data_IF_376110865863
#
_entry.id   IF_376110865863
#
_cell.length_a   1.000
_cell.length_b   1.000
_cell.length_c   1.000
_cell.angle_alpha   90.00
_cell.angle_beta   90.00
_cell.angle_gamma   90.00
#
_symmetry.space_group_name_H-M   'P 1'
#
loop_
_entity.id
_entity.type
_entity.pdbx_description
1 polymer ?
#
# COMPACT_ATOMS: atom_id res chain seq x y z
N UNK A 1 12.13 4.58 20.75
CA UNK A 1 11.11 4.48 20.21
C UNK A 1 11.74 5.50 18.86
N UNK A 2 11.41 5.42 17.84
CA UNK A 2 11.75 6.35 16.84
C UNK A 2 10.52 7.61 16.53
N UNK A 3 10.61 8.89 16.90
CA UNK A 3 9.24 9.25 16.81
C UNK A 3 9.68 9.62 15.15
N UNK A 4 7.72 9.71 14.15
CA UNK A 4 7.86 9.89 12.97
C UNK A 4 7.91 11.16 13.20
N UNK A 5 8.21 11.58 11.80
CA UNK A 5 7.97 13.26 11.61
C UNK A 5 7.76 13.54 10.08
N UNK A 6 7.05 14.20 9.41
CA UNK A 6 6.86 14.41 8.43
C UNK A 6 6.81 16.37 8.30
N UNK A 7 7.42 16.34 6.69
CA UNK A 7 7.39 17.63 5.88
C UNK A 7 6.87 17.62 4.59
N UNK A 8 5.98 18.48 4.78
CA UNK A 8 5.00 18.77 3.31
C UNK A 8 4.92 19.98 2.81
N UNK A 9 4.94 20.08 1.26
CA UNK A 9 5.23 21.23 0.77
C UNK A 9 4.23 21.69 -0.70
N UNK A 10 3.47 21.92 -0.63
CA UNK A 10 2.48 22.10 -2.11
C UNK A 10 2.70 23.06 -2.52
N UNK A 11 3.15 23.51 -3.83
CA UNK A 11 2.88 24.84 -4.75
C UNK A 11 1.74 24.74 -5.39
N UNK A 12 0.98 25.15 -5.63
CA UNK A 12 -0.60 25.88 -6.30
C UNK A 12 -0.62 26.53 -7.12
N UNK A 13 -0.51 26.40 -8.68
CA UNK A 13 0.23 27.26 -10.00
C UNK A 13 -1.36 27.62 -10.10
N UNK A 14 -1.97 28.26 -10.48
CA UNK A 14 -3.39 29.18 -10.76
C UNK A 14 -3.02 29.35 -11.83
N UNK A 15 -4.62 29.16 -13.23
CA UNK A 15 -4.58 29.52 -13.96
C UNK A 15 -3.75 31.17 -14.36
N UNK A 16 -4.42 31.93 -14.07
CA UNK A 16 -3.96 33.33 -14.01
C UNK A 16 -2.47 33.98 -13.90
N UNK A 17 -1.88 32.33 -13.18
CA UNK A 17 -0.49 32.96 -13.46
C UNK A 17 0.37 33.19 -11.62
N UNK A 18 -0.80 33.26 -10.90
CA UNK A 18 -0.89 33.24 -9.58
C UNK A 18 -0.12 31.56 -8.77
N UNK A 19 0.30 32.06 -7.67
CA UNK A 19 1.38 30.74 -6.90
C UNK A 19 0.53 30.92 -5.27
N UNK A 20 0.14 29.56 -4.94
CA UNK A 20 0.01 29.49 -3.34
C UNK A 20 0.54 28.44 -2.93
N UNK A 21 1.28 28.38 -1.86
CA UNK A 21 2.34 27.22 -0.79
C UNK A 21 2.23 27.06 0.17
N UNK A 22 1.18 25.82 0.72
CA UNK A 22 0.62 25.00 1.48
C UNK A 22 1.76 24.34 2.32
N UNK A 23 2.35 24.47 3.40
CA UNK A 23 3.39 23.74 4.18
C UNK A 23 2.79 22.92 5.39
N UNK A 24 3.31 22.18 5.81
CA UNK A 24 2.97 21.59 6.63
C UNK A 24 3.40 22.52 8.19
N UNK A 25 2.54 22.29 9.25
CA UNK A 25 2.72 23.13 10.30
C UNK A 25 2.31 22.94 11.54
N UNK A 26 1.68 23.41 12.72
CA UNK A 26 0.97 23.26 13.60
C UNK A 26 -0.71 23.52 13.81
N UNK A 27 -0.82 24.29 12.46
CA UNK A 27 -2.33 24.05 12.18
C UNK A 27 -3.03 22.57 11.51
N UNK A 28 -1.76 21.97 11.46
CA UNK A 28 -2.17 20.20 10.67
C UNK A 28 -2.61 19.49 11.92
N UNK A 29 -4.03 18.60 11.73
CA UNK A 29 -3.51 17.40 12.66
C UNK A 29 -3.35 16.39 12.46
N UNK A 30 -2.52 15.14 13.13
CA UNK A 30 -2.63 14.06 12.83
C UNK A 30 -3.29 12.89 13.31
N UNK A 31 -3.64 11.89 12.66
CA UNK A 31 -4.25 10.87 13.18
C UNK A 31 -4.12 9.45 12.33
N UNK A 32 -4.04 8.77 13.52
CA UNK A 32 -4.02 7.12 12.94
C UNK A 32 -5.07 6.71 11.89
N UNK A 33 -3.80 5.90 11.31
CA UNK A 33 -4.97 5.49 9.90
C UNK A 33 -5.30 4.02 10.30
N UNK A 34 -6.02 3.49 9.46
CA UNK A 34 -6.62 2.39 9.08
C UNK A 34 -5.67 1.21 9.19
N UNK A 35 -4.37 1.77 8.44
CA UNK A 35 -2.85 0.88 8.27
C UNK A 35 -2.51 0.52 10.00
N UNK A 36 -2.76 -0.14 10.97
CA UNK A 36 -2.09 -0.74 12.02
C UNK A 36 -0.92 -1.12 12.10
N UNK A 37 -0.51 -1.30 10.90
CA UNK A 37 1.10 -2.10 10.48
C UNK A 37 1.37 -1.51 8.91
N UNK A 38 2.58 -1.22 8.60
CA UNK A 38 3.04 -1.16 7.43
C UNK A 38 4.21 -1.36 7.16
N UNK A 39 5.06 -1.85 6.50
CA UNK A 39 6.56 -2.08 6.35
C UNK A 39 6.93 -2.85 5.26
N UNK A 40 8.08 -2.64 4.29
CA UNK A 40 7.87 -3.25 3.03
C UNK A 40 8.94 -4.86 3.29
N UNK A 41 9.23 -5.14 4.77
CA UNK A 41 9.44 -6.59 5.18
C UNK A 41 8.16 -7.05 5.64
N UNK A 42 7.56 -6.77 6.51
CA UNK A 42 6.58 -7.54 6.86
C UNK A 42 5.33 -7.57 6.51
N UNK A 43 5.07 -6.35 5.72
CA UNK A 43 3.98 -6.19 5.03
C UNK A 43 3.12 -5.07 5.39
N UNK A 44 1.30 -5.41 5.67
CA UNK A 44 0.62 -4.10 6.43
C UNK A 44 -0.33 -5.27 7.36
N UNK A 45 -1.27 -4.76 7.54
CA UNK A 45 -2.38 -5.25 8.69
C UNK A 45 -3.23 -3.52 8.39
N UNK A 46 -4.51 -4.06 7.88
CA UNK A 46 -5.54 -3.04 7.16
C UNK A 46 -6.65 -3.04 8.07
N UNK A 47 -7.13 -2.27 9.11
CA UNK A 47 -8.50 -2.50 9.77
C UNK A 47 -9.41 -1.82 9.51
N UNK A 48 -10.40 -2.36 8.34
CA UNK A 48 -11.61 -1.53 7.69
C UNK A 48 -12.54 -0.84 8.86
N UNK A 49 -12.45 -1.42 10.31
CA UNK A 49 -13.21 -1.26 11.50
C UNK A 49 -12.42 -0.05 12.15
N UNK A 50 -11.35 0.27 12.01
CA UNK A 50 -10.89 1.14 12.63
C UNK A 50 -11.12 2.77 12.46
N UNK A 51 -11.04 3.36 13.27
CA UNK A 51 -11.45 5.01 13.08
C UNK A 51 -10.87 5.40 14.60
N UNK A 52 -10.05 6.49 14.18
CA UNK A 52 -9.07 6.99 15.45
C UNK A 52 -10.17 8.09 16.28
N UNK A 53 -10.41 7.54 17.37
CA UNK A 53 -11.41 8.96 18.64
C UNK A 53 -11.00 10.37 18.36
N UNK A 54 -9.73 10.47 18.06
CA UNK A 54 -8.95 11.70 18.55
C UNK A 54 -7.89 12.08 17.83
N UNK A 55 -8.02 12.64 16.45
CA UNK A 55 -7.05 13.55 16.16
C UNK A 55 -6.58 14.18 16.96
N UNK A 56 -5.07 13.92 16.89
CA UNK A 56 -4.20 15.38 17.31
C UNK A 56 -3.18 16.40 17.04
N UNK A 57 -3.49 17.67 17.60
CA UNK A 57 -2.47 18.72 16.68
C UNK A 57 -1.46 18.02 16.48
N UNK A 58 -1.00 18.29 14.80
CA UNK A 58 0.51 18.40 14.69
C UNK A 58 1.37 19.39 15.93
N UNK A 59 2.39 18.31 16.19
CA UNK A 59 3.41 19.34 17.07
C UNK A 59 4.85 19.67 15.70
N UNK A 60 5.30 21.00 15.60
CA UNK A 60 6.50 21.13 15.46
C UNK A 60 8.00 20.57 15.87
N UNK A 61 8.73 20.38 15.02
CA UNK A 61 9.88 19.59 15.41
C UNK A 61 10.73 20.52 14.98
N UNK A 62 12.18 20.86 15.95
CA UNK A 62 13.07 21.98 15.29
C UNK A 62 13.71 20.05 14.37
N UNK A 63 14.46 20.17 13.13
CA UNK A 63 15.15 19.42 12.30
C UNK A 63 15.80 20.40 11.21
N UNK A 64 17.22 19.85 11.68
CA UNK A 64 17.58 20.21 10.26
C UNK A 64 17.51 19.65 8.56
N UNK A 65 17.09 20.64 7.90
CA UNK A 65 16.39 20.53 6.31
C UNK A 65 18.04 20.21 5.63
N UNK A 66 18.89 20.34 5.94
CA UNK A 66 20.57 20.28 5.32
C UNK A 66 20.61 18.97 4.53
N UNK A 67 19.78 17.76 5.60
CA UNK A 67 19.79 16.37 4.80
C UNK A 67 18.82 16.12 3.70
N UNK A 68 18.37 16.86 3.44
CA UNK A 68 16.68 16.90 2.28
C UNK A 68 17.68 17.14 1.18
N UNK A 69 17.18 15.94 0.27
CA UNK A 69 17.34 15.78 -0.87
C UNK A 69 16.90 15.27 -2.02
N UNK A 70 16.69 15.85 -3.28
CA UNK A 70 15.91 15.48 -4.26
C UNK A 70 15.76 13.62 -4.39
N UNK A 71 14.79 12.91 -4.66
CA UNK A 71 14.78 12.20 -5.36
C UNK A 71 15.90 11.35 -6.18
N UNK A 72 16.80 10.66 -5.81
CA UNK A 72 17.98 9.81 -6.86
C UNK A 72 17.45 9.05 -7.45
N UNK A 73 16.19 8.16 -7.11
CA UNK A 73 15.78 6.85 -7.96
C UNK A 73 14.46 7.31 -8.47
N UNK A 74 14.58 6.42 -9.30
CA UNK A 74 13.23 6.27 -9.89
C UNK A 74 11.99 6.20 -9.48
N UNK A 75 10.61 6.25 -10.44
CA UNK A 75 9.25 5.96 -9.62
C UNK A 75 9.45 4.52 -9.59
N UNK A 76 8.60 3.93 -8.59
CA UNK A 76 8.07 2.42 -8.86
C UNK A 76 6.74 2.51 -9.23
N UNK A 77 6.39 2.08 -10.49
CA UNK A 77 5.59 2.05 -10.69
C UNK A 77 4.65 0.79 -11.38
N UNK A 78 3.25 0.33 -11.06
CA UNK A 78 2.72 -0.87 -11.52
C UNK A 78 2.63 -0.46 -13.22
N UNK A 79 3.56 -1.75 -13.67
CA UNK A 79 3.69 -1.65 -15.55
C UNK A 79 2.85 -3.15 -15.54
N UNK A 80 2.76 -3.52 -15.10
CA UNK A 80 1.88 -4.80 -15.55
C UNK A 80 0.76 -5.29 -14.83
N UNK A 81 -0.32 -5.56 -15.10
CA UNK A 81 -1.18 -6.39 -14.26
C UNK A 81 -1.37 -7.99 -15.06
N UNK A 82 -1.46 -8.77 -13.98
CA UNK A 82 -1.19 -10.52 -14.19
C UNK A 82 -2.47 -10.88 -13.30
N UNK A 83 -3.39 -11.42 -14.16
CA UNK A 83 -4.59 -12.06 -13.03
C UNK A 83 -3.75 -13.55 -12.61
N UNK A 84 -4.44 -14.54 -11.95
CA UNK A 84 -4.67 -15.42 -11.29
C UNK A 84 -4.43 -16.32 -12.85
N UNK A 85 -2.91 -17.46 -12.73
CA UNK A 85 -3.10 -18.20 -13.58
C UNK A 85 -3.94 -19.49 -13.30
N UNK A 86 -3.87 -20.00 -12.12
CA UNK A 86 -4.08 -20.98 -11.25
C UNK A 86 -4.51 -20.97 -9.79
N UNK A 87 -5.37 -21.71 -9.03
CA UNK A 87 -5.77 -21.74 -8.05
C UNK A 87 -5.38 -23.28 -7.57
N UNK A 88 -4.56 -23.38 -6.79
CA UNK A 88 -3.86 -24.75 -5.94
C UNK A 88 -4.29 -24.94 -4.91
N UNK A 89 -4.86 -26.32 -4.80
CA UNK A 89 -5.08 -26.45 -2.97
C UNK A 89 -3.65 -27.87 -3.31
N UNK A 90 -2.97 -27.46 -1.90
CA UNK A 90 -1.49 -27.81 -1.90
C UNK A 90 -2.00 -29.29 -1.32
N UNK A 91 -1.34 -30.36 -0.80
CA UNK A 91 -1.08 -31.52 -0.48
C UNK A 91 -1.61 -31.29 1.15
N UNK A 92 -1.03 -29.96 1.72
CA UNK A 92 -1.26 -29.89 2.86
C UNK A 92 -2.94 -29.32 3.12
N UNK A 93 -3.38 -29.11 2.15
CA UNK A 93 -4.66 -28.33 2.21
C UNK A 93 -5.17 -27.01 1.78
N UNK A 94 -3.77 -26.27 1.56
CA UNK A 94 -3.49 -24.72 1.93
C UNK A 94 -3.90 -24.20 0.08
N UNK A 95 -4.95 -22.98 0.52
CA UNK A 95 -5.38 -22.51 -0.89
C UNK A 95 -4.45 -21.59 -1.59
N UNK A 96 -3.64 -21.57 -2.96
CA UNK A 96 -2.82 -20.89 -3.15
C UNK A 96 -3.32 -20.59 -4.77
N UNK A 97 -3.24 -19.09 -4.47
CA UNK A 97 -2.79 -18.79 -5.79
C UNK A 97 -1.63 -18.79 -6.63
N UNK A 98 -1.77 -19.20 -7.94
CA UNK A 98 -0.52 -19.17 -8.88
C UNK A 98 -0.63 -17.91 -10.24
N UNK A 99 0.65 -17.06 -10.13
CA UNK A 99 0.08 -16.05 -10.64
C UNK A 99 1.48 -16.52 -12.23
N UNK A 100 2.02 -17.47 -12.44
CA UNK A 100 2.54 -17.90 -13.71
C UNK A 100 3.75 -17.64 -13.36
N UNK A 101 4.35 -16.43 -12.91
CA UNK A 101 5.84 -15.82 -12.74
C UNK A 101 5.83 -15.01 -11.26
N UNK A 102 7.50 -15.47 -11.32
CA UNK A 102 7.69 -14.48 -10.15
C UNK A 102 8.20 -13.01 -10.72
N UNK A 103 8.02 -12.41 -9.69
CA UNK A 103 7.34 -10.70 -9.45
C UNK A 103 7.26 -10.16 -8.49
N UNK A 104 8.03 -8.74 -8.95
CA UNK A 104 8.11 -7.75 -7.82
C UNK A 104 6.88 -6.79 -7.49
N UNK A 105 5.67 -6.80 -6.67
CA UNK A 105 4.51 -5.99 -7.09
C UNK A 105 3.40 -6.54 -5.67
N UNK A 106 2.41 -6.14 -5.94
CA UNK A 106 1.55 -6.26 -5.01
C UNK A 106 0.30 -6.80 -5.62
N UNK A 107 -0.60 -7.72 -4.84
CA UNK A 107 -2.25 -8.24 -5.21
C UNK A 107 -2.74 -7.19 -4.98
N UNK A 108 -3.82 -6.75 -5.57
CA UNK A 108 -5.13 -6.29 -6.16
C UNK A 108 -6.26 -7.21 -5.42
N UNK A 109 -7.25 -6.52 -4.57
CA UNK A 109 -7.94 -7.89 -4.23
C UNK A 109 -9.42 -7.36 -4.17
N UNK A 110 -10.72 -8.40 -4.08
CA UNK A 110 -11.55 -7.86 -3.73
C UNK A 110 -12.24 -9.00 -2.84
N UNK A 111 -12.66 -7.76 -1.98
CA UNK A 111 -13.68 -8.83 -0.44
C UNK A 111 -14.70 -8.61 0.03
N UNK A 112 -15.25 -9.48 0.14
CA UNK A 112 -16.64 -9.11 1.10
C UNK A 112 -16.59 -10.14 2.45
N UNK A 113 -15.95 -10.32 3.39
CA UNK A 113 -15.81 -10.54 4.53
C UNK A 113 -16.88 -10.14 5.72
N UNK A 114 -17.06 -11.41 6.64
CA UNK A 114 -18.21 -10.59 7.72
C UNK A 114 -17.29 -9.85 8.91
N UNK A 115 -18.06 -8.99 9.11
CA UNK A 115 -17.53 -7.85 10.41
C UNK A 115 -16.32 -8.36 11.01
N UNK A 116 -15.16 -7.95 11.52
CA UNK A 116 -13.88 -8.90 12.15
C UNK A 116 -13.40 -9.72 12.02
N UNK A 117 -14.21 -9.49 10.28
CA UNK A 117 -13.43 -11.28 9.90
C UNK A 117 -11.57 -10.66 9.80
N UNK A 118 -10.67 -11.76 9.65
CA UNK A 118 -9.28 -11.33 9.08
C UNK A 118 -8.85 -12.49 8.37
N UNK A 119 -8.89 -11.54 6.78
CA UNK A 119 -8.17 -12.55 5.69
C UNK A 119 -6.89 -11.77 5.19
N UNK A 120 -6.35 -13.18 4.97
CA UNK A 120 -4.78 -13.07 5.27
C UNK A 120 -4.46 -13.70 3.83
N UNK A 121 -3.29 -12.65 3.03
CA UNK A 121 -2.82 -13.05 1.92
C UNK A 121 -1.11 -13.17 2.53
N UNK A 122 -0.38 -14.45 2.62
CA UNK A 122 1.11 -14.48 2.11
C UNK A 122 1.65 -14.64 0.83
N UNK A 123 2.83 -14.10 0.69
CA UNK A 123 3.53 -14.14 -0.46
C UNK A 123 4.34 -15.10 -0.74
N UNK A 124 5.01 -15.40 -1.61
CA UNK A 124 6.01 -16.96 -1.69
C UNK A 124 6.42 -16.62 -3.36
N UNK A 125 7.70 -17.35 -3.24
CA UNK A 125 8.38 -17.22 -4.48
C UNK A 125 8.23 -18.74 -5.56
N UNK A 126 8.31 -20.00 -4.08
CA UNK A 126 8.38 -21.07 -4.79
C UNK A 126 7.17 -22.00 -4.12
N UNK A 127 7.54 -23.42 -4.35
CA UNK A 127 6.61 -24.19 -3.80
C UNK A 127 7.46 -25.22 -3.35
N UNK A 128 7.60 -26.12 -2.53
CA UNK A 128 8.23 -26.52 -1.46
C UNK A 128 8.35 -28.18 -2.79
N UNK A 129 9.20 -28.89 -2.42
CA UNK A 129 9.26 -30.41 -3.21
C UNK A 129 8.21 -31.10 -3.13
N UNK A 130 7.66 -30.88 -2.37
CA UNK A 130 6.02 -31.84 -2.29
C UNK A 130 4.88 -30.50 -3.06
N UNK A 131 5.40 -29.62 -3.12
CA UNK A 131 3.90 -29.00 -3.81
C UNK A 131 2.76 -27.90 -3.04
N UNK A 132 4.00 -28.00 -1.48
CA UNK A 132 2.93 -27.23 -0.57
C UNK A 132 3.97 -25.52 -0.59
N UNK A 133 3.15 -24.56 -0.17
CA UNK A 133 3.26 -23.33 0.00
C UNK A 133 4.40 -22.99 1.01
N UNK A 134 5.66 -22.46 0.27
CA UNK A 134 6.98 -22.60 1.06
C UNK A 134 7.24 -21.16 1.27
N UNK A 135 7.98 -20.43 2.52
CA UNK A 135 8.60 -19.61 2.57
C UNK A 135 9.59 -19.25 3.91
N UNK A 136 10.34 -20.42 3.93
CA UNK A 136 11.87 -20.16 4.84
C UNK A 136 13.05 -19.54 4.10
N UNK A 137 12.33 -19.43 2.84
CA UNK A 137 13.68 -18.81 2.34
C UNK A 137 13.62 -16.98 2.38
N UNK A 138 12.33 -16.70 2.94
CA UNK A 138 12.07 -14.95 3.02
C UNK A 138 12.94 -14.90 4.43
N UNK A 139 13.29 -15.81 5.44
CA UNK A 139 13.81 -15.80 6.69
C UNK A 139 12.84 -14.89 7.89
N UNK A 140 13.20 -14.17 8.03
CA UNK A 140 12.25 -13.21 9.22
C UNK A 140 11.14 -12.41 8.85
N UNK A 141 11.13 -12.27 7.08
CA UNK A 141 10.03 -11.29 6.63
C UNK A 141 8.85 -11.99 6.84
N UNK A 142 7.77 -11.25 7.31
CA UNK A 142 6.31 -11.71 7.05
C UNK A 142 5.89 -11.65 5.82
N UNK A 143 5.80 -10.90 4.41
CA UNK A 143 5.52 -10.75 3.39
C UNK A 143 3.88 -11.06 3.07
N UNK A 144 3.34 -10.29 3.82
CA UNK A 144 2.14 -10.71 4.33
C UNK A 144 1.16 -9.08 4.33
N UNK A 145 0.04 -9.89 3.51
CA UNK A 145 -1.38 -8.54 3.14
C UNK A 145 -2.64 -8.89 4.21
N UNK A 146 -2.82 -8.25 5.81
CA UNK A 146 -3.78 -9.05 6.43
C UNK A 146 -4.92 -7.36 6.27
N UNK A 147 -6.24 -7.84 6.04
CA UNK A 147 -7.69 -6.91 6.20
C UNK A 147 -8.30 -7.67 6.81
N UNK A 148 -8.87 -6.59 8.02
CA UNK A 148 -9.66 -6.87 8.61
C UNK A 148 -11.26 -6.47 8.33
N UNK A 149 -12.07 -7.25 8.13
CA UNK A 149 -13.56 -6.91 7.06
C UNK A 149 -14.47 -6.16 8.18
N UNK A 150 -15.02 -5.37 7.40
CA UNK A 150 -16.31 -4.81 8.15
C UNK A 150 -18.16 -4.74 7.84
N UNK A 151 -17.73 -6.07 6.97
CA UNK A 151 -18.80 -6.31 6.76
C UNK A 151 -19.29 -5.92 5.01
N UNK A 152 -18.53 -4.85 4.25
CA UNK A 152 -18.57 -4.33 2.84
C UNK A 152 -18.16 -4.87 2.04
N UNK A 153 -18.08 -5.29 0.74
CA UNK A 153 -17.75 -5.54 -0.26
C UNK A 153 -16.24 -4.32 -0.59
N UNK A 154 -14.80 -4.62 -0.44
CA UNK A 154 -14.06 -3.80 -0.84
C UNK A 154 -13.17 -4.42 -1.74
N UNK A 155 -12.57 -3.31 -2.85
CA UNK A 155 -11.17 -3.42 -3.26
C UNK A 155 -10.29 -2.99 -2.99
N UNK A 156 -9.15 -3.96 -2.71
CA UNK A 156 -8.22 -2.89 -1.52
C UNK A 156 -6.89 -3.27 -3.05
N UNK A 157 -6.37 -2.48 -2.45
CA UNK A 157 -4.74 -2.07 -3.12
C UNK A 157 -3.56 -2.02 -2.12
N UNK A 158 -2.28 -2.77 -2.08
CA UNK A 158 -1.63 -2.17 -0.92
C UNK A 158 -1.19 -0.97 -1.20
N UNK A 159 -1.12 0.24 -0.24
CA UNK A 159 -0.42 0.94 -0.19
C UNK A 159 0.83 0.94 0.58
N UNK A 160 2.25 1.67 0.34
CA UNK A 160 3.59 1.72 1.17
C UNK A 160 4.44 0.62 1.17
N UNK A 161 3.78 -0.56 0.11
CA UNK A 161 4.34 -2.20 0.45
C UNK A 161 4.52 -2.60 -1.20
N UNK A 162 5.18 -3.67 -1.30
CA UNK A 162 5.64 -4.45 -1.90
C UNK A 162 6.34 -5.45 -2.09
N UNK A 163 6.21 -6.89 -2.69
CA UNK A 163 6.62 -8.02 -2.18
C UNK A 163 7.55 -8.71 -3.43
N UNK A 164 8.12 -9.25 -3.31
CA UNK A 164 8.75 -10.70 -4.23
C UNK A 164 7.71 -12.12 -4.22
N UNK A 165 7.38 -12.13 -5.25
CA UNK A 165 6.14 -13.87 -5.16
C UNK A 165 5.77 -13.90 -7.01
N UNK A 166 5.42 -15.28 -6.34
CA UNK A 166 4.80 -15.86 -7.43
C UNK A 166 3.45 -16.17 -7.16
N UNK A 167 3.48 -16.98 -5.94
CA UNK A 167 2.22 -17.47 -5.08
C UNK A 167 2.16 -16.97 -3.85
N UNK A 168 0.59 -16.97 -3.83
CA UNK A 168 0.21 -16.34 -2.59
C UNK A 168 -0.64 -17.41 -1.94
N UNK A 169 -0.39 -17.70 -0.75
CA UNK A 169 -1.52 -18.01 0.18
C UNK A 169 -2.49 -17.71 0.69
N UNK A 170 -3.64 -18.29 0.88
CA UNK A 170 -4.85 -17.11 1.45
C UNK A 170 -5.47 -18.21 2.32
N UNK A 171 -5.96 -17.52 3.42
CA UNK A 171 -5.92 -17.62 4.89
C UNK A 171 -7.51 -17.05 5.28
N UNK A 172 -8.16 -17.66 6.35
CA UNK A 172 -9.05 -17.06 6.83
C UNK A 172 -10.08 -16.44 5.80
N UNK A 173 -10.04 -16.86 4.38
CA UNK A 173 -10.99 -16.56 3.77
C UNK A 173 -12.50 -16.95 3.42
N UNK A 174 -13.62 -15.88 4.08
CA UNK A 174 -15.03 -16.43 4.30
C UNK A 174 -15.73 -16.14 2.46
N UNK A 175 -15.21 -15.73 1.74
CA UNK A 175 -15.63 -15.81 0.23
C UNK A 175 -15.29 -16.73 -0.21
N UNK A 176 -16.10 -17.07 -1.53
CA UNK A 176 -15.83 -18.07 -2.67
C UNK A 176 -14.43 -17.46 -3.36
N UNK A 177 -13.23 -17.65 -3.45
CA UNK A 177 -12.14 -17.61 -3.89
C UNK A 177 -12.40 -17.80 -5.22
N UNK A 178 -12.53 -16.44 -5.89
CA UNK A 178 -12.63 -16.76 -7.74
C UNK A 178 -11.31 -16.11 -8.13
N UNK A 179 -10.41 -16.35 -9.24
CA UNK A 179 -9.41 -15.73 -10.26
C UNK A 179 -9.63 -13.91 -10.04
N UNK A 180 -10.72 -13.89 -10.74
CA UNK A 180 -11.19 -12.81 -11.05
C UNK A 180 -11.01 -11.85 -10.09
N UNK A 181 -11.36 -12.08 -8.45
CA UNK A 181 -10.89 -11.22 -7.62
C UNK A 181 -9.61 -10.66 -7.22
N UNK A 182 -8.82 -11.74 -7.47
CA UNK A 182 -7.29 -11.07 -7.79
C UNK A 182 -6.54 -10.48 -8.53
N UNK A 183 -5.93 -9.37 -8.94
CA UNK A 183 -4.97 -9.40 -10.06
C UNK A 183 -3.17 -8.40 -9.06
N UNK A 184 -2.09 -9.48 -9.61
CA UNK A 184 -1.35 -8.60 -9.51
C UNK A 184 -0.55 -7.55 -10.43
N UNK A 185 -0.32 -6.55 -9.70
CA UNK A 185 0.51 -5.55 -10.00
C UNK A 185 1.68 -5.62 -10.04
N UNK A 186 2.47 -6.03 -11.53
CA UNK A 186 4.17 -6.13 -11.65
C UNK A 186 4.62 -4.70 -11.26
N UNK A 187 5.87 -4.19 -10.74
CA UNK A 187 6.56 -3.35 -11.14
C UNK A 187 7.66 -3.35 -11.17
N UNK A 188 8.64 -2.78 -12.49
CA UNK A 188 9.57 -3.08 -12.72
C UNK A 188 10.37 -1.47 -12.82
N UNK A 189 11.59 -1.21 -12.84
CA UNK A 189 12.02 0.04 -12.60
C UNK A 189 12.24 0.29 -14.78
N UNK A 190 11.41 1.00 -14.78
CA UNK A 190 12.09 1.44 -16.30
C UNK A 190 13.54 2.33 -16.40
N UNK A 191 14.96 1.82 -16.76
CA UNK A 191 15.83 2.56 -17.41
C UNK A 191 14.86 3.60 -18.02
N UNK A 192 14.90 5.21 -17.64
CA UNK A 192 14.20 5.99 -18.23
C UNK A 192 15.34 7.50 -18.18
N UNK A 193 15.90 7.90 -19.22
CA UNK A 193 15.96 9.16 -19.04
C UNK A 193 15.40 9.81 -18.22
N UNK A 194 16.42 10.70 -17.29
CA UNK A 194 16.14 11.65 -16.56
C UNK A 194 15.61 12.92 -17.16
N UNK A 195 14.25 13.31 -17.43
CA UNK A 195 13.78 14.46 -17.68
C UNK A 195 13.33 15.65 -16.37
N UNK A 196 13.81 16.73 -16.13
CA UNK A 196 13.23 16.69 -15.07
C UNK A 196 11.84 17.44 -14.76
N UNK A 197 11.53 17.34 -13.70
CA UNK A 197 10.77 18.11 -12.85
C UNK A 197 9.40 18.60 -13.66
N UNK A 198 8.88 17.90 -13.85
CA UNK A 198 7.20 18.45 -13.95
C UNK A 198 6.41 16.97 -13.96
N UNK A 199 5.78 16.92 -12.62
CA UNK A 199 4.35 15.60 -12.26
C UNK A 199 3.37 16.28 -12.60
N UNK A 200 3.10 15.65 -14.18
CA UNK A 200 1.35 15.57 -14.34
C UNK A 200 0.87 14.86 -13.63
N UNK A 201 0.01 16.02 -12.17
CA UNK A 201 -1.07 15.85 -11.70
C UNK A 201 -1.96 14.58 -13.00
N UNK A 202 -1.83 13.13 -12.87
CA UNK A 202 -2.90 12.23 -13.33
C UNK A 202 -3.37 11.76 -12.32
N UNK A 203 -4.79 11.29 -12.46
CA UNK A 203 -5.21 11.40 -11.44
C UNK A 203 -5.37 9.86 -11.25
N UNK A 204 -4.51 9.64 -9.94
CA UNK A 204 -4.44 8.25 -9.18
C UNK A 204 -4.01 8.95 -7.76
N UNK A 205 -4.89 9.16 -7.00
CA UNK A 205 -4.94 9.77 -5.69
C UNK A 205 -4.30 8.59 -4.77
N UNK A 206 -2.75 9.09 -4.64
CA UNK A 206 -2.07 8.84 -2.96
C UNK A 206 -2.90 10.06 -2.24
N UNK A 207 -3.96 9.01 -1.93
CA UNK A 207 -4.94 9.73 -0.35
C UNK A 207 -3.50 9.33 0.52
N UNK A 208 -2.60 10.62 1.01
CA UNK A 208 -2.26 11.34 2.18
C UNK A 208 -3.56 11.53 2.83
N UNK A 209 -4.40 11.02 3.27
CA UNK A 209 -5.45 11.24 4.63
C UNK A 209 -4.75 12.30 5.40
N UNK A 210 -4.17 13.28 5.14
CA UNK A 210 -3.91 14.44 5.92
C UNK A 210 -5.62 15.13 5.74
N UNK A 211 -6.26 14.77 6.59
CA UNK A 211 -6.99 16.15 6.60
C UNK A 211 -6.70 17.00 6.56
N UNK A 212 -6.82 17.59 5.28
CA UNK A 212 -7.16 18.97 4.70
C UNK A 212 -8.65 19.66 4.90
N UNK A 213 -8.80 19.42 6.13
CA UNK A 213 -10.39 19.93 5.92
C UNK A 213 -10.49 21.63 6.25
N UNK A 214 -9.42 21.91 6.92
CA UNK A 214 -9.57 23.43 7.55
C UNK A 214 -9.08 24.53 6.16
N UNK A 215 -8.21 24.20 4.89
CA UNK A 215 -7.83 25.19 4.12
C UNK A 215 -8.36 24.91 2.89
N UNK A 216 -9.40 24.01 2.77
CA UNK A 216 -10.12 24.19 1.31
C UNK A 216 -11.49 25.26 1.81
N UNK A 217 -12.12 25.17 2.83
CA UNK A 217 -13.41 26.26 3.03
C UNK A 217 -13.61 27.57 3.41
N UNK A 218 -12.17 28.04 3.12
CA UNK A 218 -12.10 29.66 3.10
C UNK A 218 -11.07 30.13 1.80
N UNK A 219 -11.71 28.91 0.57
CA UNK A 219 -10.76 29.84 -0.41
C UNK A 219 -11.89 29.45 -1.47
N UNK A 220 -12.94 29.28 -1.00
CA UNK A 220 -14.40 29.66 -2.33
C UNK A 220 -15.29 30.69 -1.88
#
# INVERSE_FOLDING_TARGET
>A
ACEAAAIFALTVEFTDGSEQVFTSGSSWLAERSKYLESGIYDGYVYDANFTDPEPLPAQEIFHTKDTLVDRIGERITAHERLPVKEIIITPKGETVLDFGQNMTGFIEFRIKGKKGERALIEHGEVLDKDGNFYRDNLRSAKARAEFVCDGEERLMTPEHTFFGFRYARLTGWSDEIKPENFTAGGGTRRAGKFHGNRCPLRHEAYRISLLLRSAFEQAV
#
